data_IF_357731433469
#
_entry.id   IF_357731433469
#
_cell.length_a   1.000
_cell.length_b   1.000
_cell.length_c   1.000
_cell.angle_alpha   90.00
_cell.angle_beta   90.00
_cell.angle_gamma   90.00
#
_symmetry.space_group_name_H-M   'P 1'
#
loop_
_entity.id
_entity.type
_entity.pdbx_description
1 polymer ?
#
# COMPACT_ATOMS: atom_id res chain seq x y z
N UNK A 1 -10.01 -14.25 -10.01
CA UNK A 1 -10.40 -12.59 -11.60
C UNK A 1 -11.21 -11.88 -10.27
N UNK A 2 -10.72 -10.16 -10.02
CA UNK A 2 -11.34 -9.67 -9.84
C UNK A 2 -12.73 -9.27 -10.49
N UNK A 3 -13.70 -8.41 -9.63
CA UNK A 3 -14.64 -7.76 -10.09
C UNK A 3 -14.53 -6.31 -9.29
N UNK A 4 -14.72 -5.06 -10.14
CA UNK A 4 -15.15 -3.53 -9.81
C UNK A 4 -16.29 -3.59 -8.58
N UNK A 5 -16.16 -2.47 -7.54
CA UNK A 5 -17.57 -2.63 -7.00
C UNK A 5 -18.66 -1.84 -7.75
N UNK A 6 -20.20 -2.11 -7.78
CA UNK A 6 -21.09 -1.64 -7.79
C UNK A 6 -21.11 -0.25 -8.12
N UNK A 7 -20.99 0.49 -6.13
CA UNK A 7 -20.70 1.39 -5.48
C UNK A 7 -19.41 1.86 -5.57
N UNK A 8 -18.49 2.35 -6.11
CA UNK A 8 -17.70 2.66 -6.00
C UNK A 8 -17.44 4.33 -4.97
N UNK A 9 -18.72 5.08 -4.56
CA UNK A 9 -18.94 6.00 -3.75
C UNK A 9 -18.96 5.58 -2.29
N UNK A 10 -19.23 4.34 -1.98
CA UNK A 10 -19.65 3.64 -0.99
C UNK A 10 -18.08 3.67 -0.38
N UNK A 11 -18.21 3.36 1.31
CA UNK A 11 -16.91 3.18 1.98
C UNK A 11 -17.15 1.81 2.43
N UNK A 12 -16.27 1.24 2.23
CA UNK A 12 -16.02 -0.59 2.90
C UNK A 12 -16.02 -0.49 4.54
N UNK A 13 -15.50 -1.54 4.81
CA UNK A 13 -15.33 -1.62 6.78
C UNK A 13 -14.00 -0.60 6.79
N UNK A 14 -13.57 -0.79 8.04
CA UNK A 14 -11.96 -0.15 8.27
C UNK A 14 -11.57 -0.99 8.13
N UNK A 15 -10.25 -0.50 7.36
CA UNK A 15 -9.36 -1.36 7.03
C UNK A 15 -8.33 -2.16 8.27
N UNK A 16 -8.01 -1.56 9.28
CA UNK A 16 -7.55 -1.92 10.85
C UNK A 16 -8.52 -3.13 11.19
N UNK A 17 -10.02 -3.46 10.64
CA UNK A 17 -10.80 -4.49 11.40
C UNK A 17 -10.47 -5.81 10.60
N UNK A 18 -10.73 -5.18 9.02
CA UNK A 18 -9.96 -6.36 8.20
C UNK A 18 -9.11 -6.99 8.61
N UNK A 19 -7.84 -6.32 8.80
CA UNK A 19 -6.39 -6.84 9.17
C UNK A 19 -7.22 -7.84 10.08
N UNK A 20 -7.34 -7.23 11.06
CA UNK A 20 -7.77 -8.17 12.39
C UNK A 20 -8.58 -9.05 12.66
N UNK A 21 -9.78 -8.69 11.67
CA UNK A 21 -10.66 -10.52 11.40
C UNK A 21 -9.99 -11.63 10.27
N UNK A 22 -9.40 -10.71 9.59
CA UNK A 22 -8.54 -11.81 8.56
C UNK A 22 -7.36 -12.61 9.83
N UNK A 23 -6.74 -12.02 10.25
CA UNK A 23 -5.87 -12.97 11.56
C UNK A 23 -6.40 -13.57 11.97
N UNK A 24 -7.47 -13.27 12.81
CA UNK A 24 -8.36 -14.24 13.56
C UNK A 24 -8.67 -15.31 13.02
N UNK A 25 -9.59 -15.27 11.57
CA UNK A 25 -9.40 -16.32 10.72
C UNK A 25 -8.35 -17.29 10.78
N UNK A 26 -7.57 -16.52 10.41
CA UNK A 26 -5.85 -17.74 9.95
C UNK A 26 -5.29 -18.31 11.58
N UNK A 27 -5.30 -17.19 12.51
CA UNK A 27 -5.25 -17.85 13.66
C UNK A 27 -6.06 -19.06 14.01
N UNK A 28 -7.14 -18.92 14.42
CA UNK A 28 -8.76 -20.25 14.28
C UNK A 28 -7.86 -21.32 13.37
N UNK A 29 -6.90 -21.19 11.53
CA UNK A 29 -6.62 -22.44 10.87
C UNK A 29 -5.59 -22.46 11.63
N UNK A 30 -4.30 -21.89 12.03
CA UNK A 30 -3.01 -22.27 12.25
C UNK A 30 -2.68 -21.32 13.96
N UNK A 31 -2.08 -22.47 14.43
CA UNK A 31 -1.72 -21.50 16.02
C UNK A 31 -0.49 -21.36 16.08
N UNK A 32 0.18 -21.18 15.06
CA UNK A 32 1.60 -20.39 14.71
C UNK A 32 1.41 -19.10 14.08
N UNK A 33 0.19 -18.75 13.77
CA UNK A 33 0.26 -17.07 13.15
C UNK A 33 -0.24 -16.30 14.57
N UNK A 34 0.73 -15.05 14.89
CA UNK A 34 0.76 -14.51 16.01
C UNK A 34 0.60 -13.14 15.35
N UNK A 35 0.47 -12.20 16.08
CA UNK A 35 0.36 -10.59 16.31
C UNK A 35 0.79 -10.31 17.45
N UNK A 36 2.07 -9.02 16.87
CA UNK A 36 2.91 -8.67 17.63
C UNK A 36 2.63 -7.05 17.74
N UNK A 37 2.82 -6.41 18.98
CA UNK A 37 2.25 -4.76 18.81
C UNK A 37 3.59 -3.72 19.54
N UNK A 38 3.09 -2.69 19.14
CA UNK A 38 4.03 -1.74 19.54
C UNK A 38 3.21 -0.75 20.59
N UNK A 39 2.30 -0.92 21.42
CA UNK A 39 1.63 -0.23 22.33
C UNK A 39 0.32 0.61 21.61
N UNK A 40 0.22 0.30 20.45
CA UNK A 40 -0.88 0.82 19.44
C UNK A 40 -1.88 -0.17 19.37
N UNK A 41 -2.38 -0.74 20.18
CA UNK A 41 -3.19 -2.05 20.10
C UNK A 41 -5.02 -1.74 20.07
N UNK A 42 -5.39 -0.43 20.92
CA UNK A 42 -6.49 0.43 20.86
C UNK A 42 -6.79 1.44 19.37
N UNK A 43 -5.00 1.55 18.89
CA UNK A 43 -5.29 2.02 17.22
C UNK A 43 -5.71 1.32 16.17
N UNK A 44 -5.22 -0.14 15.92
CA UNK A 44 -5.45 -0.95 15.35
C UNK A 44 -6.46 -1.99 15.57
N UNK A 45 -6.78 -2.16 16.43
CA UNK A 45 -8.10 -2.78 17.05
C UNK A 45 -7.31 -4.39 17.56
N UNK A 46 -6.15 -4.36 17.26
CA UNK A 46 -5.45 -5.56 17.91
C UNK A 46 -5.94 -6.08 19.42
N UNK A 47 -6.32 -5.69 20.24
CA UNK A 47 -7.21 -5.99 20.94
C UNK A 47 -7.63 -6.96 21.40
N UNK A 48 -8.57 -7.17 20.12
CA UNK A 48 -9.38 -8.06 19.80
C UNK A 48 -9.09 -9.04 19.74
N UNK A 49 -7.53 -9.42 19.05
CA UNK A 49 -7.16 -10.30 19.33
C UNK A 49 -6.71 -11.21 20.81
N UNK A 50 -6.06 -10.28 21.20
CA UNK A 50 -5.40 -10.24 22.81
C UNK A 50 -6.56 -10.44 23.58
N UNK A 51 -7.92 -10.03 23.32
CA UNK A 51 -9.17 -11.13 24.15
C UNK A 51 -9.82 -12.14 23.40
N UNK A 52 -9.53 -12.49 22.69
CA UNK A 52 -9.92 -14.39 21.94
C UNK A 52 -9.20 -15.08 21.62
N UNK A 53 -7.67 -14.43 21.33
CA UNK A 53 -6.34 -15.51 21.17
C UNK A 53 -5.37 -14.87 22.21
N UNK A 54 -5.50 -14.87 23.28
CA UNK A 54 -4.10 -14.08 24.38
C UNK A 54 -2.95 -14.71 23.67
N UNK A 55 -2.92 -15.94 23.66
CA UNK A 55 -1.40 -17.08 22.93
C UNK A 55 -0.83 -16.65 22.26
N UNK A 56 -1.58 -16.34 21.09
CA UNK A 56 -1.16 -15.24 19.81
C UNK A 56 -0.51 -14.35 19.50
N UNK A 57 -1.07 -13.20 20.84
CA UNK A 57 -0.53 -11.64 20.99
C UNK A 57 0.25 -11.33 21.84
N UNK A 58 0.99 -10.55 21.07
CA UNK A 58 2.24 -10.16 21.96
C UNK A 58 2.68 -8.72 21.86
N UNK A 59 2.38 -7.97 23.15
CA UNK A 59 2.92 -6.89 23.66
C UNK A 59 4.03 -6.78 23.48
N UNK A 60 4.95 -5.97 22.85
CA UNK A 60 5.98 -5.19 22.43
C UNK A 60 6.66 -3.89 23.50
N UNK A 61 5.58 -3.45 23.32
CA UNK A 61 5.85 -1.29 23.84
C UNK A 61 6.22 -1.18 23.01
N UNK A 62 6.35 0.63 23.51
CA UNK A 62 6.85 1.85 22.27
C UNK A 62 8.70 1.04 21.85
N UNK A 63 8.80 -0.08 21.66
CA UNK A 63 10.31 -0.62 20.49
C UNK A 63 10.00 -1.18 19.45
N UNK A 64 10.02 -0.79 18.64
CA UNK A 64 9.39 -1.19 17.19
C UNK A 64 10.87 -2.04 16.72
N UNK A 65 12.27 -2.08 16.96
CA UNK A 65 13.07 -2.31 16.62
C UNK A 65 13.35 -3.61 17.32
N UNK A 66 12.73 -3.55 18.79
CA UNK A 66 13.02 -5.23 19.24
C UNK A 66 12.06 -5.94 18.87
N UNK A 67 10.71 -5.35 18.73
CA UNK A 67 9.44 -6.13 18.25
C UNK A 67 9.92 -6.60 16.97
N UNK A 68 10.53 -6.12 16.04
CA UNK A 68 11.16 -6.92 14.71
C UNK A 68 11.99 -8.25 15.10
N UNK A 69 13.13 -7.72 15.83
CA UNK A 69 13.87 -8.67 16.10
C UNK A 69 13.37 -10.24 17.22
N UNK A 70 12.33 -10.03 17.81
CA UNK A 70 11.08 -11.03 18.53
C UNK A 70 10.54 -11.80 17.01
N UNK A 71 9.96 -10.79 16.45
CA UNK A 71 9.39 -11.13 15.06
C UNK A 71 9.97 -12.21 14.39
N UNK A 72 11.65 -11.90 14.19
CA UNK A 72 12.60 -12.81 13.34
C UNK A 72 13.00 -14.05 14.17
N UNK A 73 12.98 -13.65 15.69
CA UNK A 73 13.26 -14.85 16.60
C UNK A 73 11.95 -16.18 16.43
N UNK A 74 11.15 -15.51 16.63
CA UNK A 74 9.35 -16.59 16.18
C UNK A 74 9.26 -17.04 15.08
N UNK A 75 9.47 -16.60 14.11
CA UNK A 75 9.99 -17.08 13.02
C UNK A 75 10.97 -18.45 12.84
N UNK A 76 11.93 -18.10 13.33
CA UNK A 76 12.96 -18.97 13.53
C UNK A 76 12.73 -20.20 14.08
N UNK A 77 11.52 -20.10 15.00
CA UNK A 77 10.92 -21.31 15.42
C UNK A 77 9.79 -21.71 14.78
N UNK A 78 9.28 -21.09 13.43
CA UNK A 78 8.42 -21.36 13.02
C UNK A 78 6.79 -21.14 13.03
N UNK A 79 6.88 -19.95 13.90
CA UNK A 79 6.10 -19.18 13.98
C UNK A 79 6.23 -18.02 12.95
N UNK A 80 5.01 -17.67 12.20
CA UNK A 80 4.42 -17.05 11.46
C UNK A 80 3.53 -15.43 12.08
N UNK A 81 5.00 -14.70 12.15
CA UNK A 81 4.69 -13.56 13.17
C UNK A 81 3.70 -11.98 11.78
N UNK A 82 3.02 -11.54 12.42
CA UNK A 82 2.15 -10.13 11.70
C UNK A 82 2.81 -9.36 13.07
N UNK A 83 3.48 -8.26 12.41
CA UNK A 83 3.84 -6.86 13.58
C UNK A 83 3.05 -5.93 12.98
N UNK A 84 2.36 -4.71 13.91
CA UNK A 84 1.64 -3.50 13.48
C UNK A 84 2.55 -2.15 14.25
N UNK A 85 2.56 -1.06 13.75
CA UNK A 85 2.80 0.33 14.36
C UNK A 85 2.51 0.82 13.00
N UNK A 86 2.56 2.19 13.19
CA UNK A 86 2.33 3.24 11.88
C UNK A 86 3.32 3.10 11.24
N UNK A 87 2.65 3.35 10.10
CA UNK A 87 3.93 3.18 8.69
C UNK A 87 5.21 4.22 9.28
N UNK A 88 5.45 5.00 9.36
CA UNK A 88 6.74 5.85 9.70
C UNK A 88 7.84 5.00 10.92
N UNK A 89 6.60 4.49 11.60
CA UNK A 89 7.82 3.49 13.00
C UNK A 89 8.20 2.86 12.86
N UNK A 90 7.56 1.86 11.45
CA UNK A 90 7.61 0.35 11.28
C UNK A 90 9.10 0.38 10.27
N UNK A 91 8.86 1.46 9.29
CA UNK A 91 9.78 1.85 8.31
C UNK A 91 11.41 2.57 9.12
N UNK A 92 11.31 3.80 9.67
CA UNK A 92 12.00 4.26 10.11
C UNK A 92 12.93 4.20 11.77
N UNK A 93 12.55 3.18 12.09
CA UNK A 93 12.82 3.42 13.45
C UNK A 93 12.64 1.65 13.53
N UNK A 94 12.37 0.80 12.79
CA UNK A 94 13.19 -0.64 12.56
C UNK A 94 13.81 -0.88 11.71
N UNK A 95 14.06 -0.27 10.58
CA UNK A 95 14.39 -0.80 9.13
C UNK A 95 15.77 -1.64 9.25
N UNK A 96 16.78 -1.48 10.17
CA UNK A 96 18.20 -2.03 10.40
C UNK A 96 17.01 -3.73 11.47
N UNK A 97 16.87 -3.58 11.87
CA UNK A 97 16.37 -4.83 12.31
C UNK A 97 15.34 -5.86 11.04
N UNK A 98 14.70 -5.07 10.40
CA UNK A 98 13.82 -5.73 9.53
C UNK A 98 15.07 -6.35 7.91
N UNK A 99 16.11 -5.47 8.24
CA UNK A 99 16.98 -5.58 7.16
C UNK A 99 17.99 -6.91 7.38
N UNK A 100 18.92 -7.03 8.51
CA UNK A 100 19.35 -7.83 9.27
C UNK A 100 18.88 -9.21 9.62
N UNK A 101 18.05 -8.59 10.68
CA UNK A 101 17.05 -10.08 11.64
C UNK A 101 16.42 -10.80 10.82
N UNK A 102 15.45 -9.73 10.10
CA UNK A 102 14.41 -10.39 8.88
C UNK A 102 15.19 -10.95 7.32
N UNK A 103 15.24 -9.79 6.79
CA UNK A 103 15.69 -9.83 5.31
C UNK A 103 17.09 -11.04 5.08
N UNK A 104 17.91 -10.34 6.01
CA UNK A 104 19.47 -11.07 5.94
C UNK A 104 19.32 -12.82 6.43
N UNK A 105 19.03 -12.45 7.13
CA UNK A 105 18.70 -14.34 8.10
C UNK A 105 17.64 -15.14 7.88
N UNK A 106 17.01 -14.40 6.84
CA UNK A 106 16.19 -15.34 5.98
C UNK A 106 14.64 -15.82 6.38
N UNK A 107 14.10 -15.39 7.66
CA UNK A 107 13.33 -14.97 8.83
C UNK A 107 12.02 -14.55 7.76
N UNK A 108 11.03 -14.34 8.16
CA UNK A 108 9.81 -14.24 7.47
C UNK A 108 9.03 -12.83 8.54
N UNK A 109 8.71 -11.96 8.21
CA UNK A 109 8.11 -11.13 9.32
C UNK A 109 6.63 -10.51 8.26
N UNK A 110 5.63 -10.23 8.87
CA UNK A 110 4.66 -9.82 7.93
C UNK A 110 4.23 -8.54 8.65
N UNK A 111 4.37 -7.21 7.93
CA UNK A 111 4.41 -6.27 8.85
C UNK A 111 3.36 -5.30 7.50
N UNK A 112 2.48 -4.88 8.90
CA UNK A 112 1.21 -3.71 8.86
C UNK A 112 1.49 -2.48 9.24
N UNK A 113 1.84 -1.51 7.99
CA UNK A 113 2.41 -0.08 8.16
C UNK A 113 1.12 0.73 7.96
N UNK A 114 0.21 1.08 9.08
CA UNK A 114 -0.97 1.92 9.28
C UNK A 114 -0.80 3.11 8.90
N UNK A 115 -1.68 3.33 8.55
CA UNK A 115 -2.09 5.22 7.77
C UNK A 115 -1.03 5.85 7.53
N UNK A 116 -0.28 5.30 5.87
CA UNK A 116 0.69 5.71 5.39
C UNK A 116 0.16 7.16 4.95
N UNK A 117 1.14 8.01 4.47
CA UNK A 117 1.00 9.08 4.22
C UNK A 117 0.43 10.48 4.68
N UNK A 118 -0.70 10.87 3.94
CA UNK A 118 -1.40 11.65 4.54
C UNK A 118 -2.32 11.33 5.13
N UNK A 119 -2.88 10.05 5.54
CA UNK A 119 -4.27 8.84 6.25
C UNK A 119 -3.79 9.30 7.78
N UNK A 120 -2.74 9.56 8.17
CA UNK A 120 -2.29 9.66 9.34
C UNK A 120 -3.11 10.90 10.12
N UNK A 121 -3.18 12.18 9.30
CA UNK A 121 -4.55 13.26 9.56
C UNK A 121 -3.90 13.90 10.63
N UNK A 122 -4.66 13.85 11.81
CA UNK A 122 -4.21 14.89 12.90
C UNK A 122 -3.13 14.65 13.52
N UNK A 123 -2.67 13.31 13.67
CA UNK A 123 -1.67 12.73 14.24
C UNK A 123 -0.18 13.69 13.74
N UNK A 124 -0.08 14.01 12.61
CA UNK A 124 0.89 14.85 12.11
C UNK A 124 1.78 14.72 11.30
N UNK A 125 2.69 15.76 10.92
CA UNK A 125 4.47 15.22 10.28
C UNK A 125 4.73 14.29 11.21
N UNK A 126 5.39 13.71 12.52
CA UNK A 126 6.22 12.75 13.31
C UNK A 126 5.22 11.76 12.84
N UNK A 127 3.99 11.45 12.65
CA UNK A 127 3.55 10.30 12.08
C UNK A 127 3.43 9.77 10.73
N UNK A 128 3.78 11.48 9.95
CA UNK A 128 3.34 10.46 8.33
C UNK A 128 4.65 10.13 7.71
N UNK A 129 4.08 9.34 7.03
CA UNK A 129 5.45 8.62 5.77
C UNK A 129 5.22 9.06 4.79
N UNK A 130 5.70 9.93 3.84
CA UNK A 130 6.22 9.67 2.89
C UNK A 130 7.42 8.89 1.83
N UNK A 131 8.06 8.17 2.58
CA UNK A 131 8.77 7.47 2.36
C UNK A 131 9.08 6.07 2.77
N UNK A 132 8.10 4.96 3.36
CA UNK A 132 8.11 3.95 3.81
C UNK A 132 8.46 2.96 2.50
N UNK A 133 7.37 2.99 1.57
CA UNK A 133 7.48 2.59 0.20
C UNK A 133 9.21 2.32 -0.40
N UNK A 134 9.85 3.46 -0.07
CA UNK A 134 11.03 3.80 -0.67
C UNK A 134 11.93 2.93 0.14
N UNK A 135 11.57 3.33 1.26
CA UNK A 135 12.56 2.06 2.27
C UNK A 135 12.64 0.48 2.48
N UNK A 136 11.50 0.41 2.55
CA UNK A 136 11.18 -1.11 2.22
C UNK A 136 11.13 -1.43 0.84
N UNK A 137 11.08 -0.67 -0.04
CA UNK A 137 11.37 -1.05 -1.62
C UNK A 137 12.80 -1.70 -1.55
N UNK A 138 14.14 -1.33 -0.53
CA UNK A 138 16.10 -1.10 -0.90
C UNK A 138 15.89 -2.72 -0.41
N UNK A 139 14.95 -3.59 0.23
CA UNK A 139 15.32 -4.72 1.22
C UNK A 139 15.14 -5.61 0.09
N UNK A 140 16.44 -6.42 -0.38
CA UNK A 140 16.15 -7.97 -1.27
C UNK A 140 15.36 -8.75 -1.05
N UNK A 141 14.56 -9.25 -2.01
CA UNK A 141 13.52 -9.88 -2.36
C UNK A 141 12.21 -9.72 -1.10
N UNK A 142 12.54 -8.29 -0.67
CA UNK A 142 11.06 -8.04 0.48
C UNK A 142 9.78 -7.60 -0.38
N UNK A 143 8.84 -7.83 -0.54
CA UNK A 143 7.63 -7.88 -1.36
C UNK A 143 6.62 -6.42 -0.09
N UNK A 144 6.27 -5.50 -1.16
CA UNK A 144 5.81 -4.26 -0.92
C UNK A 144 4.64 -4.22 -1.48
N UNK A 145 3.25 -3.97 -0.48
CA UNK A 145 1.72 -3.59 -0.74
C UNK A 145 1.15 -2.34 -0.42
N UNK A 146 0.80 -2.14 -1.50
CA UNK A 146 -0.77 -0.49 -0.86
C UNK A 146 -1.68 -1.09 -1.01
N UNK A 147 -2.79 -1.52 0.01
CA UNK A 147 -3.99 -1.91 -0.60
C UNK A 147 -4.95 -1.03 -1.29
N UNK A 148 -5.95 -0.96 -2.16
CA UNK A 148 -6.59 0.35 -2.56
C UNK A 148 -7.67 -0.02 -1.95
N UNK A 149 -8.53 -1.34 -0.54
CA UNK A 149 -9.63 -0.97 -0.35
C UNK A 149 -9.57 -2.27 0.67
N UNK A 150 -10.99 -2.48 1.61
CA UNK A 150 -11.22 -3.64 2.17
C UNK A 150 -10.65 -4.77 1.63
N UNK A 151 -11.34 -5.67 0.76
CA UNK A 151 -11.46 -6.90 -0.07
C UNK A 151 -10.08 -6.83 -0.73
N UNK A 152 -9.45 -5.80 -1.07
CA UNK A 152 -8.04 -6.33 -1.79
C UNK A 152 -6.96 -6.47 -0.05
N UNK A 153 -6.85 -6.01 0.69
CA UNK A 153 -6.42 -5.43 2.20
C UNK A 153 -6.37 -7.12 2.89
N UNK A 154 -7.88 -7.70 2.89
CA UNK A 154 -8.10 -9.19 3.28
C UNK A 154 -7.03 -10.04 2.59
N UNK A 155 -7.09 -10.16 0.83
CA UNK A 155 -6.36 -10.99 0.59
C UNK A 155 -4.41 -10.32 0.39
N UNK A 156 -4.46 -9.07 0.74
CA UNK A 156 -2.83 -9.48 1.00
C UNK A 156 -2.78 -9.80 2.30
N UNK A 157 -3.19 -9.87 3.20
CA UNK A 157 -3.18 -10.34 4.76
C UNK A 157 -2.87 -11.98 4.60
N UNK A 158 -3.94 -12.10 3.99
CA UNK A 158 -4.25 -13.74 3.53
C UNK A 158 -2.88 -14.20 2.81
N UNK A 159 -2.50 -13.58 1.66
CA UNK A 159 -1.36 -14.00 0.92
C UNK A 159 -0.56 -14.13 1.72
N UNK A 160 -0.01 -12.93 2.52
CA UNK A 160 1.26 -13.11 2.96
C UNK A 160 1.50 -13.88 4.03
N UNK A 161 0.67 -14.83 4.62
CA UNK A 161 0.20 -15.68 5.92
C UNK A 161 1.04 -17.06 5.09
N UNK A 162 0.91 -16.90 4.13
CA UNK A 162 1.67 -18.08 3.05
C UNK A 162 3.25 -17.62 2.64
N UNK A 163 3.57 -16.75 2.11
CA UNK A 163 4.68 -16.16 1.85
C UNK A 163 5.95 -16.35 2.79
N UNK A 164 7.13 -16.74 2.07
CA UNK A 164 8.27 -16.10 3.33
C UNK A 164 9.07 -14.94 3.12
N UNK A 165 9.99 -14.50 3.69
CA UNK A 165 10.25 -13.48 3.58
C UNK A 165 9.88 -12.45 4.37
N UNK A 166 10.22 -10.95 4.13
CA UNK A 166 9.80 -9.24 4.47
C UNK A 166 8.42 -9.51 3.23
N UNK A 167 7.37 -8.88 4.10
CA UNK A 167 6.13 -8.79 3.49
C UNK A 167 5.73 -7.55 4.15
N UNK A 168 6.11 -6.38 3.59
CA UNK A 168 5.59 -5.39 3.42
C UNK A 168 4.05 -4.79 2.94
N UNK A 169 3.07 -4.59 4.23
CA UNK A 169 1.60 -3.98 3.33
C UNK A 169 1.22 -2.59 4.07
N UNK A 170 0.82 -1.55 3.34
CA UNK A 170 0.37 -0.82 4.05
C UNK A 170 -1.08 -0.31 3.41
N UNK A 171 -1.92 0.51 4.28
CA UNK A 171 -3.21 1.19 4.49
C UNK A 171 -3.86 1.73 5.43
N UNK A 172 -4.93 2.18 5.41
CA UNK A 172 -5.61 2.95 6.42
C UNK A 172 -6.07 2.06 7.25
N UNK A 173 -6.20 2.82 8.83
CA UNK A 173 -6.83 2.39 9.79
C UNK A 173 -7.97 2.18 9.41
N UNK A 174 -8.83 3.24 8.56
CA UNK A 174 -10.49 3.53 8.62
C UNK A 174 -11.06 2.92 7.43
N UNK A 175 -12.30 2.86 7.43
CA UNK A 175 -12.79 3.06 5.90
C UNK A 175 -12.38 3.75 4.73
N UNK A 176 -12.21 3.49 3.85
CA UNK A 176 -11.69 3.98 2.30
C UNK A 176 -12.79 3.64 1.17
N UNK A 177 -12.65 4.70 0.24
CA UNK A 177 -13.87 4.12 -1.23
C UNK A 177 -13.95 2.58 -1.51
N UNK A 178 -14.66 2.03 -1.90
CA UNK A 178 -14.53 0.65 -2.31
C UNK A 178 -13.80 0.68 -4.00
N UNK A 179 -13.01 -0.12 -4.26
CA UNK A 179 -12.47 -0.39 -5.42
C UNK A 179 -13.47 -2.12 -6.12
N UNK A 180 -12.90 -2.70 -5.19
CA UNK A 180 -13.78 -4.19 -5.71
C UNK A 180 -14.55 -4.56 -4.75
N UNK A 181 -15.15 -5.90 -5.81
CA UNK A 181 -16.38 -6.29 -5.31
C UNK A 181 -15.85 -7.63 -4.01
N UNK A 182 -16.96 -7.92 -3.44
CA UNK A 182 -16.63 -9.24 -2.30
C UNK A 182 -16.55 -10.37 -3.02
N UNK A 183 -15.23 -11.42 -2.38
CA UNK A 183 -15.10 -12.42 -3.62
C UNK A 183 -14.10 -12.37 -4.88
N UNK A 184 -13.07 -11.25 -4.76
CA UNK A 184 -12.48 -10.66 -6.02
C UNK A 184 -11.26 -11.40 -5.68
N UNK A 185 -10.42 -11.84 -6.47
CA UNK A 185 -9.34 -12.62 -6.17
C UNK A 185 -7.64 -11.61 -7.28
N UNK A 186 -6.73 -11.86 -6.49
CA UNK A 186 -5.71 -11.06 -7.13
C UNK A 186 -4.56 -11.98 -7.08
N UNK A 187 -3.65 -11.95 -8.15
CA UNK A 187 -2.20 -12.42 -8.03
C UNK A 187 -1.04 -11.34 -7.78
N UNK A 188 -0.32 -12.23 -6.96
CA UNK A 188 1.15 -11.94 -6.57
C UNK A 188 1.98 -11.05 -7.68
N UNK A 189 2.09 -10.02 -7.32
CA UNK A 189 3.18 -9.21 -8.49
C UNK A 189 2.51 -8.91 -9.38
N UNK A 190 1.26 -9.19 -10.01
CA UNK A 190 0.41 -8.28 -11.03
C UNK A 190 -0.61 -7.19 -10.99
N UNK A 191 -0.49 -6.20 -11.46
CA UNK A 191 -1.06 -5.51 -11.81
C UNK A 191 -2.24 -5.38 -12.48
N UNK A 192 -3.27 -5.04 -12.11
CA UNK A 192 -4.83 -4.74 -12.27
C UNK A 192 -5.22 -3.82 -13.33
N UNK A 193 -5.71 -3.63 -14.14
CA UNK A 193 -6.60 -3.04 -15.24
C UNK A 193 -8.18 -2.36 -15.08
N UNK A 194 -8.02 -1.02 -14.38
CA UNK A 194 -9.54 -1.51 -14.03
C UNK A 194 -10.34 -0.27 -14.98
N UNK A 195 -9.59 0.30 -15.27
CA UNK A 195 -10.47 0.75 -16.75
C UNK A 195 -9.63 0.88 -18.22
N UNK A 196 -9.96 0.52 -19.15
CA UNK A 196 -9.27 0.49 -20.63
C UNK A 196 -9.07 1.75 -20.87
N UNK A 197 -8.21 2.47 -21.80
CA UNK A 197 -8.18 4.00 -22.43
C UNK A 197 -7.28 3.74 -23.27
N UNK A 198 -7.11 4.91 -24.04
CA UNK A 198 -6.32 4.97 -25.75
C UNK A 198 -5.10 5.72 -25.36
N UNK A 199 -5.79 7.10 -24.50
CA UNK A 199 -4.57 8.39 -24.46
C UNK A 199 -3.65 8.52 -23.73
N UNK A 200 -3.74 8.01 -22.09
CA UNK A 200 -3.31 8.15 -21.22
C UNK A 200 -3.07 6.95 -20.44
N UNK A 201 -2.16 6.34 -19.53
CA UNK A 201 -1.83 5.36 -18.84
C UNK A 201 -1.60 6.02 -17.51
N UNK A 202 -2.65 5.73 -16.63
CA UNK A 202 -2.68 6.27 -14.99
C UNK A 202 -2.59 5.08 -14.51
N UNK A 203 -0.97 4.70 -13.61
CA UNK A 203 -0.81 3.62 -12.59
C UNK A 203 -1.01 4.33 -11.25
N UNK A 204 -1.50 3.54 -10.38
CA UNK A 204 -2.04 4.04 -9.23
C UNK A 204 -1.90 2.77 -8.11
N UNK A 205 -1.53 2.97 -6.84
CA UNK A 205 -1.67 2.03 -5.75
C UNK A 205 -2.23 2.95 -4.33
N UNK A 206 -3.09 1.74 -3.65
CA UNK A 206 -3.65 1.94 -2.26
C UNK A 206 -4.80 2.94 -2.51
N UNK A 207 -5.11 3.51 -1.64
CA UNK A 207 -6.46 4.80 -1.42
C UNK A 207 -6.69 5.68 -2.86
N UNK A 208 -5.68 6.14 -3.55
CA UNK A 208 -5.58 6.39 -4.70
C UNK A 208 -6.11 6.17 -5.91
N UNK A 209 -6.05 4.91 -5.52
CA UNK A 209 -6.91 4.60 -7.13
C UNK A 209 -8.39 4.75 -7.14
N UNK A 210 -8.99 5.04 -5.88
CA UNK A 210 -10.46 5.69 -6.45
C UNK A 210 -10.51 7.05 -7.02
N UNK A 211 -9.67 8.13 -6.68
CA UNK A 211 -9.43 9.34 -7.00
C UNK A 211 -8.79 9.20 -8.53
N UNK A 212 -8.13 8.34 -9.32
CA UNK A 212 -7.29 7.86 -10.42
C UNK A 212 -8.31 7.67 -11.31
N UNK A 213 -9.03 6.53 -10.72
CA UNK A 213 -10.72 6.53 -11.18
C UNK A 213 -11.74 7.63 -11.74
N UNK A 214 -11.43 8.19 -10.91
CA UNK A 214 -12.71 9.52 -10.68
C UNK A 214 -12.11 10.73 -11.57
N UNK A 215 -10.58 10.89 -11.79
CA UNK A 215 -10.00 11.42 -12.72
C UNK A 215 -10.00 10.72 -13.89
N UNK A 216 -9.93 9.91 -14.44
CA UNK A 216 -10.20 9.49 -15.56
C UNK A 216 -11.61 9.21 -16.23
N UNK A 217 -12.61 9.08 -15.49
CA UNK A 217 -14.24 9.82 -15.60
C UNK A 217 -14.14 11.02 -15.96
N UNK A 218 -13.40 11.71 -15.41
CA UNK A 218 -13.36 13.46 -15.62
C UNK A 218 -12.97 13.41 -16.88
N UNK A 219 -12.18 13.06 -16.99
CA UNK A 219 -10.96 13.52 -18.23
C UNK A 219 -11.70 12.95 -19.74
N UNK A 220 -12.46 11.68 -20.05
CA UNK A 220 -13.37 10.98 -20.95
C UNK A 220 -14.75 12.42 -20.99
N UNK A 221 -15.06 13.13 -20.47
CA UNK A 221 -15.62 13.95 -20.60
C UNK A 221 -15.23 14.84 -21.67
N UNK A 222 -13.94 15.03 -21.22
CA UNK A 222 -13.39 16.29 -21.84
C UNK A 222 -12.83 15.91 -23.57
N UNK A 223 -12.62 14.72 -23.49
CA UNK A 223 -12.53 13.74 -24.99
C UNK A 223 -10.80 13.04 -24.76
N UNK A 224 -10.69 12.26 -23.55
CA UNK A 224 -9.13 12.29 -22.92
C UNK A 224 -9.39 10.73 -21.93
N UNK A 225 -9.42 9.98 -23.52
CA UNK A 225 -9.24 8.13 -22.91
C UNK A 225 -8.30 7.97 -21.65
N UNK A 226 -8.37 8.03 -20.57
CA UNK A 226 -7.48 7.25 -19.95
C UNK A 226 -8.05 6.03 -19.36
N UNK A 227 -6.33 5.01 -19.11
CA UNK A 227 -6.27 4.10 -18.91
C UNK A 227 -5.91 4.44 -17.19
N UNK A 228 -7.09 3.44 -16.23
CA UNK A 228 -5.90 3.17 -14.97
C UNK A 228 -5.68 1.52 -14.51
N UNK A 229 -4.61 1.55 -13.97
CA UNK A 229 -4.36 0.45 -13.35
C UNK A 229 -4.09 0.19 -11.85
N UNK A 230 -4.25 -0.20 -11.20
CA UNK A 230 -4.06 -0.88 -9.79
C UNK A 230 -3.16 -1.94 -9.68
N UNK A 231 -1.64 -0.77 -9.40
CA UNK A 231 -0.71 -1.36 -8.80
C UNK A 231 -0.05 -1.47 -7.26
N UNK A 232 -1.01 -2.64 -6.90
CA UNK A 232 -1.25 -2.81 -5.06
C UNK A 232 0.06 -3.68 -4.48
N UNK A 233 0.67 -4.06 -5.78
CA UNK A 233 2.14 -5.05 -5.49
C UNK A 233 3.26 -4.30 -6.34
N UNK A 234 3.47 -3.24 -5.30
CA UNK A 234 5.20 -2.12 -5.27
C UNK A 234 6.19 -2.83 -5.97
N UNK A 235 6.23 -3.84 -5.09
CA UNK A 235 7.65 -5.08 -5.64
C UNK A 235 6.86 -6.17 -5.06
N UNK A 236 7.20 -7.41 -5.98
CA UNK A 236 7.67 -7.42 -7.28
C UNK A 236 6.95 -6.35 -8.24
N UNK A 237 7.16 -5.68 -9.03
CA UNK A 237 6.12 -4.72 -9.84
C UNK A 237 5.75 -5.71 -11.13
N UNK A 238 5.01 -5.07 -11.72
CA UNK A 238 4.77 -6.03 -13.01
C UNK A 238 5.03 -5.41 -14.12
N UNK A 239 6.23 -5.71 -14.78
CA UNK A 239 6.75 -4.89 -15.43
C UNK A 239 6.32 -5.32 -16.92
N UNK A 240 6.22 -6.16 -17.26
CA UNK A 240 5.20 -6.65 -18.32
C UNK A 240 3.70 -5.88 -18.34
N UNK A 241 2.89 -5.71 -17.41
CA UNK A 241 1.79 -5.17 -17.85
C UNK A 241 2.25 -3.39 -17.89
N UNK A 242 3.12 -2.70 -17.16
CA UNK A 242 3.32 -1.78 -17.61
C UNK A 242 4.24 -1.40 -18.58
N UNK A 243 5.28 -2.68 -19.88
CA UNK A 243 5.41 -2.21 -20.66
C UNK A 243 4.37 -2.47 -22.06
N UNK A 244 3.63 -3.27 -21.45
CA UNK A 244 2.69 -3.90 -22.47
C UNK A 244 1.48 -2.35 -22.70
N UNK A 245 1.14 -2.21 -21.70
CA UNK A 245 0.05 -0.96 -21.59
C UNK A 245 0.68 0.80 -21.76
N UNK A 246 2.16 0.79 -21.64
CA UNK A 246 2.58 2.49 -22.19
C UNK A 246 2.57 1.76 -23.81
N UNK A 247 2.93 1.54 -24.22
CA UNK A 247 2.70 0.80 -26.55
C UNK A 247 1.31 1.94 -26.43
N UNK A 248 1.81 2.98 -27.13
CA UNK A 248 0.84 4.04 -27.78
C UNK A 248 -0.22 5.21 -26.81
N UNK A 249 0.22 5.08 -26.11
CA UNK A 249 0.16 6.41 -24.78
C UNK A 249 0.57 7.22 -25.25
N UNK A 250 -0.32 8.34 -24.88
CA UNK A 250 0.42 9.68 -25.18
C UNK A 250 1.05 10.49 -24.33
N UNK A 251 0.92 9.82 -22.71
CA UNK A 251 1.51 9.89 -21.73
C UNK A 251 1.02 9.18 -20.74
N UNK A 252 2.32 9.07 -19.41
CA UNK A 252 1.89 8.08 -18.35
C UNK A 252 1.80 8.76 -17.50
N UNK A 253 0.75 8.68 -16.43
CA UNK A 253 1.26 9.31 -14.89
C UNK A 253 1.35 8.24 -14.37
N UNK A 254 2.12 7.93 -12.99
CA UNK A 254 1.85 7.48 -11.63
C UNK A 254 1.39 7.94 -10.67
N UNK A 255 0.91 8.00 -9.58
CA UNK A 255 -0.27 8.85 -9.05
C UNK A 255 -0.17 7.78 -7.50
N UNK A 256 0.49 8.21 -6.00
CA UNK A 256 0.88 8.02 -5.15
C UNK A 256 0.27 9.11 -3.75
N UNK A 257 0.02 8.21 -2.89
CA UNK A 257 0.06 8.63 -1.64
C UNK A 257 1.78 8.78 -1.12
N UNK A 258 2.91 9.36 -1.61
CA UNK A 258 3.43 8.93 -1.28
C UNK A 258 4.98 10.33 -1.78
N UNK A 259 5.99 10.20 -1.15
CA UNK A 259 6.97 11.25 -2.19
C UNK A 259 7.12 10.48 -3.33
N UNK A 260 7.89 11.22 -3.99
CA UNK A 260 7.86 11.36 -5.63
C UNK A 260 9.35 10.41 -5.69
N UNK A 261 9.72 10.57 -4.82
CA UNK A 261 11.60 9.58 -4.59
C UNK A 261 11.20 8.20 -4.10
N UNK A 262 11.29 7.27 -4.90
CA UNK A 262 11.28 5.99 -4.06
C UNK A 262 10.44 5.25 -4.28
N UNK A 263 9.10 5.75 -4.50
CA UNK A 263 7.75 5.32 -4.70
C UNK A 263 7.63 4.04 -5.86
N UNK A 264 6.39 4.27 -6.16
CA UNK A 264 5.32 3.84 -7.53
C UNK A 264 6.64 4.38 -8.62
N UNK A 265 6.41 5.48 -8.69
CA UNK A 265 6.55 6.45 -9.64
C UNK A 265 8.19 6.05 -10.11
N UNK A 266 8.83 6.06 -9.24
CA UNK A 266 10.61 5.47 -9.21
C UNK A 266 10.64 4.12 -9.98
N UNK A 267 9.54 3.30 -9.53
CA UNK A 267 9.68 1.60 -10.39
C UNK A 267 9.48 1.74 -11.25
N UNK A 268 8.00 2.14 -11.62
CA UNK A 268 7.74 2.52 -13.20
C UNK A 268 8.25 3.23 -14.11
N UNK A 269 9.56 4.53 -13.10
CA UNK A 269 10.34 5.31 -14.46
C UNK A 269 11.60 4.09 -14.71
N UNK A 270 11.69 3.31 -13.66
CA UNK A 270 12.81 2.80 -14.39
C UNK A 270 12.96 1.72 -15.56
N UNK A 271 11.64 1.25 -15.05
CA UNK A 271 11.02 0.20 -15.92
C UNK A 271 11.13 0.80 -17.61
N UNK A 272 10.84 1.73 -17.51
CA UNK A 272 10.21 2.55 -18.51
C UNK A 272 11.47 3.04 -19.42
N UNK A 273 12.43 3.57 -18.09
CA UNK A 273 14.08 4.28 -18.94
C UNK A 273 14.92 2.81 -19.55
N UNK A 274 15.05 1.38 -18.95
CA UNK A 274 15.55 0.35 -19.23
C UNK A 274 15.07 -0.06 -20.33
N UNK A 275 13.90 -0.15 -20.68
CA UNK A 275 13.28 -0.46 -22.07
C UNK A 275 12.95 0.28 -22.63
N UNK A 276 13.85 1.88 -22.62
CA UNK A 276 14.06 2.71 -24.03
C UNK A 276 12.58 3.18 -24.46
N UNK A 277 11.49 2.63 -23.31
CA UNK A 277 10.02 3.77 -23.75
C UNK A 277 9.93 5.31 -23.77
N UNK A 278 10.19 5.54 -24.87
CA UNK A 278 10.15 7.29 -25.08
C UNK A 278 8.60 8.01 -24.62
N UNK A 279 7.88 8.18 -23.86
CA UNK A 279 6.57 8.40 -23.46
C UNK A 279 7.21 9.41 -22.64
N UNK A 280 6.18 11.14 -22.60
CA UNK A 280 6.02 11.77 -21.80
C UNK A 280 5.82 11.37 -20.35
N UNK A 281 6.53 11.04 -19.47
CA UNK A 281 5.97 11.06 -18.34
C UNK A 281 5.71 11.74 -16.59
N UNK A 282 5.05 11.55 -16.11
CA UNK A 282 5.12 12.12 -14.63
C UNK A 282 4.99 11.44 -13.67
N UNK A 283 5.37 11.61 -12.32
CA UNK A 283 5.66 10.65 -11.10
C UNK A 283 4.43 12.32 -10.53
N UNK A 284 3.10 11.91 -10.16
CA UNK A 284 2.02 12.81 -9.13
C UNK A 284 2.20 12.32 -7.71
N UNK A 285 2.66 12.62 -6.75
CA UNK A 285 2.93 12.38 -5.53
C UNK A 285 3.88 13.68 -4.81
N UNK A 286 4.03 13.16 -3.55
CA UNK A 286 4.34 14.51 -2.45
C UNK A 286 6.05 14.83 -3.25
N UNK A 287 6.39 15.91 -3.17
CA UNK A 287 7.34 16.73 -3.47
C UNK A 287 7.83 17.89 -2.84
N UNK A 288 8.95 17.32 -2.19
CA UNK A 288 9.76 17.40 -1.35
C UNK A 288 9.22 18.15 0.22
N UNK A 289 8.37 17.73 0.27
CA UNK A 289 7.46 18.49 1.69
C UNK A 289 7.27 17.25 3.07
N UNK A 290 7.32 17.91 3.96
CA UNK A 290 6.95 17.12 5.30
C UNK A 290 5.79 17.19 5.45
N UNK A 291 5.14 16.33 6.74
CA UNK A 291 3.69 15.97 6.68
C UNK A 291 3.49 17.24 7.46
N UNK A 292 1.76 17.33 7.48
CA UNK A 292 1.26 18.33 8.26
C UNK A 292 0.26 17.63 8.97
N UNK A 293 -0.51 19.05 9.69
CA UNK A 293 -1.65 18.57 10.80
C UNK A 293 -3.05 18.93 9.72
N UNK A 294 -3.95 18.35 9.86
CA UNK A 294 -5.15 18.02 9.56
C UNK A 294 -6.06 17.00 9.16
N UNK A 295 -7.18 17.41 8.72
CA UNK A 295 -8.03 16.12 8.08
C UNK A 295 -7.56 15.09 6.79
N UNK A 296 -7.74 14.02 6.63
CA UNK A 296 -7.38 13.08 5.28
C UNK A 296 -8.00 14.11 4.27
N UNK A 297 -9.10 14.50 4.22
CA UNK A 297 -9.67 15.54 3.32
C UNK A 297 -8.89 16.58 3.05
N UNK A 298 -8.50 17.19 3.98
CA UNK A 298 -7.85 18.42 4.01
C UNK A 298 -6.70 18.10 3.35
N UNK A 299 -6.08 17.58 4.34
CA UNK A 299 -4.49 17.08 3.85
C UNK A 299 -4.29 16.60 2.28
N UNK A 300 -4.97 16.00 1.52
CA UNK A 300 -5.52 15.31 0.44
C UNK A 300 -5.58 16.61 -0.47
N UNK A 301 -6.32 17.59 -0.39
CA UNK A 301 -6.33 18.52 -1.36
C UNK A 301 -4.81 19.68 -1.27
N UNK A 302 -4.55 19.37 0.23
CA UNK A 302 -3.33 20.63 0.32
C UNK A 302 -1.76 20.06 -0.40
N UNK A 303 -1.61 18.90 -0.41
CA UNK A 303 -0.73 18.22 -0.80
C UNK A 303 -0.96 18.16 -2.33
N UNK A 304 -2.09 18.51 -2.97
CA UNK A 304 -2.76 18.21 -4.69
C UNK A 304 -2.94 16.68 -5.23
N UNK A 305 -3.21 16.14 -4.29
CA UNK A 305 -3.80 14.28 -4.71
C UNK A 305 -4.97 14.37 -4.56
N UNK A 306 -5.73 15.09 -5.07
CA UNK A 306 -7.34 14.61 -5.59
C UNK A 306 -7.30 14.31 -7.36
N UNK A 307 -8.50 13.96 -7.29
CA UNK A 307 -8.65 13.39 -8.74
C UNK A 307 -8.53 14.62 -9.84
N UNK A 308 -9.31 15.58 -9.17
CA UNK A 308 -9.35 17.23 -10.15
C UNK A 308 -7.43 17.47 -10.23
N UNK A 309 -6.31 17.22 -9.06
CA UNK A 309 -5.03 17.76 -9.46
C UNK A 309 -4.55 16.36 -10.01
N UNK A 310 -4.99 15.65 -9.91
CA UNK A 310 -4.42 14.27 -11.75
C UNK A 310 -5.20 14.94 -12.79
N UNK A 311 -6.23 15.07 -12.61
CA UNK A 311 -6.55 15.51 -14.16
C UNK A 311 -5.77 17.20 -14.92
N UNK A 312 -5.48 17.59 -13.83
CA UNK A 312 -4.52 18.61 -14.33
C UNK A 312 -2.92 18.49 -14.98
N UNK A 313 -2.61 17.59 -14.10
CA UNK A 313 -1.19 16.82 -14.44
C UNK A 313 -1.70 16.27 -15.93
N UNK A 314 -2.36 15.33 -15.89
CA UNK A 314 -2.70 14.70 -17.49
C UNK A 314 -2.46 15.48 -18.51
N UNK A 315 -3.41 16.86 -18.51
CA UNK A 315 -3.81 17.98 -19.39
C UNK A 315 -2.57 18.86 -19.83
N UNK A 316 -1.98 18.80 -18.83
CA UNK A 316 -0.44 19.55 -18.53
C UNK A 316 1.03 18.85 -19.53
N UNK A 317 0.31 17.35 -19.50
CA UNK A 317 1.45 16.29 -20.12
C UNK A 317 0.96 16.79 -21.73
N UNK A 318 -0.40 16.32 -21.99
CA UNK A 318 -0.91 16.44 -23.33
C UNK A 318 -1.12 18.02 -24.17
N UNK A 319 -0.51 18.98 -23.30
CA UNK A 319 -0.27 20.15 -24.02
C UNK A 319 0.94 20.53 -24.69
#
# INVERSE_FOLDING_TARGET
MFKLAEDRSATGADLRNVVMETLQSLIAENDKVVMLEADLGGASNSLKIKASNPDNFIECGISEANMMGVAAGMSSEGYIPFVHTFAPFIARRAFDQVFLSGAYAHNTINMYGSDPGFSVAANGGTHTSFEDVAIMRTIPHARVFDAADAVQMAWIVKTCAGLPGINYFRGDRKAIRNVYAEGSEFELGKGNVLREGSDVLIISAGRLVSDALDAAENLEKQGISAEVIDMFCIKPLDEELVLSEAKGKKAIVTFENHGVIGGLGDAVASVLAENAVAVPFKRHGIVEQFGQVGTADWLQKEFKLTASDLGETVKGLLA
#
